data_IF_915021065129
#
_entry.id   IF_915021065129
#
_cell.length_a   1.000
_cell.length_b   1.000
_cell.length_c   1.000
_cell.angle_alpha   90.00
_cell.angle_beta   90.00
_cell.angle_gamma   90.00
#
_symmetry.space_group_name_H-M   'P 1'
#
loop_
_entity.id
_entity.type
_entity.pdbx_description
1 polymer ?
#
# COMPACT_ATOMS: atom_id res chain seq x y z
N UNK A 1 2.34 -1.57 22.39
CA UNK A 1 1.16 -1.35 22.26
C UNK A 1 0.17 -2.36 21.03
N UNK A 2 -0.72 -3.23 21.57
CA UNK A 2 -1.60 -3.70 20.55
C UNK A 2 -2.42 -2.96 20.14
N UNK A 3 -2.94 -2.67 19.24
CA UNK A 3 -4.01 -1.18 18.57
C UNK A 3 -4.44 -3.06 17.66
N UNK A 4 -6.11 -2.33 17.52
CA UNK A 4 -6.72 -2.99 15.97
C UNK A 4 -6.54 -1.89 14.69
N UNK A 5 -6.61 -2.27 13.50
CA UNK A 5 -6.25 -1.70 12.29
C UNK A 5 -6.91 -1.66 11.61
N UNK A 6 -8.21 -1.48 10.94
CA UNK A 6 -9.13 -1.54 9.70
C UNK A 6 -7.73 -1.00 8.83
N UNK A 7 -7.58 -2.17 7.56
CA UNK A 7 -6.36 -1.77 6.33
C UNK A 7 -6.91 -0.59 5.26
N UNK A 8 -6.78 -0.23 4.78
CA UNK A 8 -7.28 0.34 3.88
C UNK A 8 -6.34 0.80 2.52
N UNK A 9 -5.55 0.97 3.26
CA UNK A 9 -3.96 1.24 1.95
C UNK A 9 -3.22 -0.19 1.72
N UNK A 10 -2.82 -0.59 0.58
CA UNK A 10 -1.75 -1.26 0.55
C UNK A 10 -1.21 -1.06 -0.63
N UNK A 11 0.16 -0.63 -0.69
CA UNK A 11 0.40 -0.62 -1.61
C UNK A 11 1.37 -1.70 -2.44
N UNK A 12 1.34 -1.87 -4.38
CA UNK A 12 1.89 -2.32 -4.79
C UNK A 12 3.05 -2.66 -4.55
N UNK A 13 4.04 -3.40 -4.32
CA UNK A 13 5.13 -4.13 -4.03
C UNK A 13 6.56 -2.73 -4.45
N UNK A 14 7.13 -2.28 -3.76
CA UNK A 14 8.24 -1.85 -4.48
C UNK A 14 9.93 -2.11 -4.15
N UNK A 15 11.00 -2.25 -4.87
CA UNK A 15 12.51 -2.47 -4.49
C UNK A 15 12.51 -1.66 -3.69
N UNK A 16 13.05 -1.84 -2.62
CA UNK A 16 13.89 -0.69 -1.52
C UNK A 16 15.30 -1.04 -1.27
N UNK A 17 16.49 -0.34 -1.39
CA UNK A 17 17.88 -0.51 -1.03
C UNK A 17 17.64 -0.86 0.50
N UNK A 18 16.70 -0.35 1.56
CA UNK A 18 17.61 -0.70 2.95
C UNK A 18 16.54 -2.10 3.39
N UNK A 19 15.56 -2.34 2.47
CA UNK A 19 14.41 -3.59 3.03
C UNK A 19 13.68 -4.86 2.34
N UNK A 20 14.73 -4.96 1.15
CA UNK A 20 14.54 -5.93 0.23
C UNK A 20 13.16 -5.25 -0.55
N UNK A 21 11.99 -6.33 -0.65
CA UNK A 21 10.23 -5.56 -0.84
C UNK A 21 9.73 -5.32 0.31
N UNK A 22 9.04 -3.90 -0.54
CA UNK A 22 8.35 -3.15 1.03
C UNK A 22 6.78 -2.68 0.31
N UNK A 23 5.95 -3.15 1.12
CA UNK A 23 4.37 -2.71 0.96
C UNK A 23 4.55 -1.71 1.82
N UNK A 24 4.17 -0.46 1.63
CA UNK A 24 3.44 0.67 2.48
C UNK A 24 1.91 0.06 2.75
N UNK A 25 1.76 -0.13 4.14
CA UNK A 25 0.34 -0.45 5.06
C UNK A 25 -0.25 0.82 5.70
N UNK A 26 -1.44 0.97 5.23
CA UNK A 26 -1.98 1.77 5.76
C UNK A 26 -3.70 1.74 6.50
N UNK A 27 -3.86 2.26 7.47
CA UNK A 27 -5.35 2.03 7.92
C UNK A 27 -5.58 2.97 9.11
N UNK A 28 -7.02 2.70 9.23
CA UNK A 28 -7.76 3.55 10.54
C UNK A 28 -7.40 2.69 12.07
N UNK A 29 -6.96 3.14 12.69
CA UNK A 29 -6.91 2.27 14.19
C UNK A 29 -8.47 2.36 14.77
N UNK A 30 -8.73 1.61 15.77
CA UNK A 30 -9.78 1.26 16.74
C UNK A 30 -9.94 2.90 17.03
N UNK A 31 -9.66 3.65 17.67
CA UNK A 31 -10.10 5.31 18.09
C UNK A 31 -10.40 5.94 16.56
N UNK A 32 -10.50 5.44 15.62
CA UNK A 32 -10.27 6.17 14.24
C UNK A 32 -9.48 6.84 13.29
N UNK A 33 -8.48 7.02 14.21
CA UNK A 33 -7.38 8.50 13.94
C UNK A 33 -6.53 7.14 12.91
N UNK A 34 -5.65 7.95 11.72
CA UNK A 34 -5.19 7.16 10.60
C UNK A 34 -3.38 6.39 11.27
N UNK A 35 -3.10 5.52 10.53
CA UNK A 35 -1.70 4.33 10.97
C UNK A 35 -1.11 4.31 9.62
N UNK A 36 0.12 4.45 9.59
CA UNK A 36 0.77 3.92 8.61
C UNK A 36 1.85 2.78 9.02
N UNK A 37 1.86 1.72 8.81
CA UNK A 37 2.63 0.50 9.06
C UNK A 37 3.99 0.79 8.24
N UNK A 38 4.91 0.74 8.80
CA UNK A 38 6.09 1.12 7.85
C UNK A 38 7.28 0.80 8.72
N UNK A 39 8.53 0.01 8.21
CA UNK A 39 8.08 -1.35 7.03
C UNK A 39 7.19 -2.46 7.60
N UNK A 40 6.79 -3.04 6.42
CA UNK A 40 5.99 -4.08 6.81
C UNK A 40 6.38 -5.28 5.65
N UNK A 41 7.06 -6.10 5.68
CA UNK A 41 7.51 -7.38 4.57
C UNK A 41 6.45 -8.41 4.69
N UNK A 42 4.97 -7.44 3.83
CA UNK A 42 4.01 -8.61 3.49
C UNK A 42 3.90 -9.53 2.85
N UNK A 43 5.07 -9.69 1.73
CA UNK A 43 5.07 -11.27 0.91
C UNK A 43 5.71 -12.29 2.12
N UNK A 44 6.80 -11.52 2.97
CA UNK A 44 7.31 -12.32 3.76
C UNK A 44 6.65 -12.84 4.90
N UNK A 45 5.88 -12.59 5.15
CA UNK A 45 4.88 -13.03 6.22
C UNK A 45 4.11 -14.60 5.67
N UNK A 46 3.91 -15.19 6.54
CA UNK A 46 2.79 -16.50 6.64
C UNK A 46 1.43 -16.31 5.87
N UNK A 47 1.44 -17.45 5.32
CA UNK A 47 0.44 -17.03 4.79
C UNK A 47 -1.01 -16.37 5.41
N UNK A 48 -1.44 -17.25 6.73
CA UNK A 48 -2.24 -16.93 7.51
C UNK A 48 -2.26 -15.52 7.98
N UNK A 49 -0.39 -14.75 8.31
CA UNK A 49 -1.11 -13.82 8.44
C UNK A 49 -1.25 -12.62 7.58
N UNK A 50 -1.00 -12.99 6.02
CA UNK A 50 -1.34 -12.36 4.50
C UNK A 50 -2.84 -11.36 5.14
N UNK A 51 -3.06 -10.34 6.00
CA UNK A 51 -4.30 -9.63 5.95
C UNK A 51 -4.73 -8.75 4.45
N UNK A 52 -5.55 -9.01 4.44
CA UNK A 52 -6.55 -8.41 3.17
C UNK A 52 -7.31 -6.98 3.55
N UNK A 53 -7.16 -6.15 2.30
CA UNK A 53 -7.80 -5.04 2.21
C UNK A 53 -8.84 -4.71 3.13
N UNK A 54 -9.32 -4.15 3.96
CA UNK A 54 -10.65 -3.78 4.65
C UNK A 54 -10.78 -5.16 5.86
N UNK A 55 -9.97 -4.92 6.34
CA UNK A 55 -9.89 -6.27 6.85
C UNK A 55 -9.32 -5.87 8.42
N UNK A 56 -9.83 -6.01 9.56
CA UNK A 56 -9.04 -5.39 10.90
C UNK A 56 -8.15 -6.58 11.85
N UNK A 57 -7.23 -6.23 11.82
CA UNK A 57 -6.01 -6.71 12.25
C UNK A 57 -5.31 -6.34 13.00
N UNK A 58 -5.11 -7.18 13.92
CA UNK A 58 -4.14 -6.51 15.76
C UNK A 58 -2.65 -6.54 15.23
N UNK A 59 -2.15 -5.38 15.74
CA UNK A 59 -0.84 -5.15 15.85
C UNK A 59 -0.08 -4.87 16.83
N UNK A 60 1.22 -5.53 17.13
CA UNK A 60 1.83 -4.76 18.56
C UNK A 60 3.01 -3.74 17.51
N UNK A 61 2.16 -2.53 18.06
CA UNK A 61 2.72 -0.93 17.47
C UNK A 61 3.88 -0.31 17.99
N UNK A 62 4.96 -0.03 17.76
CA UNK A 62 5.60 1.50 18.07
C UNK A 62 6.03 2.16 17.42
N UNK A 63 6.10 3.36 18.09
CA UNK A 63 6.46 4.97 17.23
C UNK A 63 7.56 4.53 16.51
N UNK A 64 7.92 4.84 15.30
CA UNK A 64 8.87 4.86 14.15
C UNK A 64 10.10 5.78 14.47
N UNK A 65 10.64 6.27 14.45
CA UNK A 65 11.26 7.24 15.23
C UNK A 65 12.01 8.05 14.02
N UNK A 66 12.42 6.77 13.21
CA UNK A 66 12.93 7.44 11.76
C UNK A 66 12.61 8.06 10.80
N UNK A 67 11.11 8.21 10.87
CA UNK A 67 10.09 8.70 9.75
C UNK A 67 9.67 9.80 10.96
N UNK A 68 9.53 10.89 10.25
CA UNK A 68 9.21 12.15 10.58
C UNK A 68 7.47 12.36 10.80
N UNK A 69 6.53 11.31 9.82
CA UNK A 69 5.51 11.61 9.78
C UNK A 69 4.74 11.06 11.22
N UNK A 70 3.09 11.84 11.04
CA UNK A 70 2.72 12.10 12.97
C UNK A 70 2.25 10.40 12.75
N UNK A 71 1.71 9.94 11.89
CA UNK A 71 0.95 8.63 11.67
C UNK A 71 1.70 7.55 11.43
N UNK A 72 3.25 7.59 11.22
CA UNK A 72 4.35 6.01 11.26
C UNK A 72 4.53 5.30 12.34
N UNK A 73 4.26 4.34 11.97
CA UNK A 73 4.47 3.13 13.65
C UNK A 73 5.33 1.91 12.84
N UNK A 74 6.04 1.21 13.37
CA UNK A 74 6.31 0.10 13.11
C UNK A 74 5.99 -1.28 13.83
N UNK A 75 6.26 -2.78 13.36
CA UNK A 75 5.47 -3.67 14.14
C UNK A 75 6.52 -4.21 14.80
N UNK A 76 6.70 -4.41 15.80
CA UNK A 76 7.47 -5.07 16.89
C UNK A 76 7.67 -6.09 17.03
N UNK A 77 6.73 -7.08 16.49
CA UNK A 77 6.97 -8.88 16.20
C UNK A 77 6.16 -9.08 15.48
N UNK A 78 6.19 -9.25 14.29
CA UNK A 78 6.05 -9.67 13.14
C UNK A 78 4.90 -11.40 13.32
N UNK A 79 5.30 -12.34 14.27
CA UNK A 79 5.07 -13.04 14.92
C UNK A 79 3.78 -12.76 15.02
N UNK A 80 3.18 -11.45 16.00
CA UNK A 80 2.18 -11.13 17.38
C UNK A 80 0.79 -10.69 16.40
N UNK A 81 1.34 -10.49 14.91
CA UNK A 81 0.10 -10.15 13.96
C UNK A 81 -1.03 -10.84 14.07
N UNK A 82 -2.50 -10.77 14.24
CA UNK A 82 -3.48 -11.64 14.51
C UNK A 82 -4.74 -11.15 13.27
N UNK A 83 -5.41 -11.72 12.19
CA UNK A 83 -6.45 -11.33 11.59
C UNK A 83 -7.53 -11.75 12.77
N UNK A 84 -8.78 -10.88 13.13
CA UNK A 84 -9.44 -10.80 14.06
C UNK A 84 -10.70 -10.93 13.30
N UNK A 85 -11.25 -10.59 12.39
CA UNK A 85 -12.46 -10.93 11.12
C UNK A 85 -12.38 -10.63 9.97
N UNK A 86 -12.95 -11.49 9.05
CA UNK A 86 -13.17 -11.34 7.47
C UNK A 86 -13.49 -10.43 7.32
N UNK A 87 -12.64 -9.58 6.15
CA UNK A 87 -12.77 -8.32 5.29
C UNK A 87 -14.15 -7.98 5.19
N UNK A 88 -14.78 -7.04 6.13
CA UNK A 88 -15.84 -6.08 5.76
C UNK A 88 -16.45 -5.97 4.16
N UNK A 89 -17.19 -6.54 3.71
CA UNK A 89 -17.79 -6.61 2.06
C UNK A 89 -18.17 -5.20 1.71
N UNK A 90 -19.17 -5.19 0.62
CA UNK A 90 -19.00 -4.07 -0.08
C UNK A 90 -20.67 -3.66 -0.33
N UNK A 91 -21.32 -4.35 0.82
CA UNK A 91 -22.77 -4.21 0.94
C UNK A 91 -23.28 -2.72 1.58
N UNK A 92 -24.92 -2.84 1.11
CA UNK A 92 -26.05 -1.49 1.37
C UNK A 92 -24.17 -0.03 0.36
N UNK A 93 -23.98 -0.33 -0.47
CA UNK A 93 -22.77 0.82 -0.67
C UNK A 93 -21.81 0.34 0.17
N UNK A 94 -21.06 -0.05 0.62
CA UNK A 94 -19.46 -0.15 1.36
C UNK A 94 -19.87 1.00 2.85
N UNK A 95 -21.61 0.49 3.29
CA UNK A 95 -21.44 1.50 4.46
C UNK A 95 -20.86 1.59 5.34
N UNK A 96 -20.37 0.17 5.95
CA UNK A 96 -19.67 -0.09 7.29
C UNK A 96 -18.31 0.54 7.05
N UNK A 97 -17.94 0.17 5.76
CA UNK A 97 -16.38 0.47 5.40
C UNK A 97 -16.51 2.26 5.18
N UNK A 98 -17.51 3.27 5.14
CA UNK A 98 -17.29 4.72 4.83
C UNK A 98 -17.74 4.95 6.52
N UNK A 99 -18.10 4.28 7.62
CA UNK A 99 -18.45 4.03 9.01
C UNK A 99 -17.16 4.57 9.32
N UNK A 100 -16.50 3.36 9.44
CA UNK A 100 -14.90 3.46 9.68
C UNK A 100 -14.48 4.50 9.51
N UNK A 101 -14.23 4.57 8.26
CA UNK A 101 -13.34 5.85 7.74
C UNK A 101 -13.56 7.13 7.91
N UNK A 102 -15.20 7.29 7.59
CA UNK A 102 -15.72 8.74 7.76
C UNK A 102 -15.65 9.50 9.14
N UNK A 103 -16.42 8.46 9.97
CA UNK A 103 -16.99 9.18 11.09
C UNK A 103 -16.16 9.59 11.93
N UNK A 104 -14.97 9.43 11.53
CA UNK A 104 -13.69 10.62 12.76
C UNK A 104 -12.63 11.14 11.86
N UNK A 105 -12.73 11.10 10.24
CA UNK A 105 -11.60 11.49 9.63
C UNK A 105 -12.10 13.00 8.74
N UNK A 106 -11.69 14.09 8.80
CA UNK A 106 -11.74 15.26 7.87
C UNK A 106 -11.99 14.38 6.71
N UNK A 107 -12.98 14.94 5.75
CA UNK A 107 -12.66 14.72 4.48
C UNK A 107 -12.74 15.83 3.92
N UNK A 108 -11.63 16.26 3.46
CA UNK A 108 -10.60 17.08 2.50
C UNK A 108 -11.31 17.12 0.62
N UNK A 109 -11.31 18.44 0.31
CA UNK A 109 -11.98 18.76 -0.80
C UNK A 109 -11.08 19.71 -1.46
N UNK A 110 -10.26 20.85 -1.06
CA UNK A 110 -9.13 21.39 -0.99
C UNK A 110 -7.37 20.79 -1.17
N UNK A 111 -7.14 20.59 -2.16
CA UNK A 111 -5.72 19.74 -2.40
C UNK A 111 -4.64 20.61 -1.83
N UNK A 112 -4.55 21.98 -2.43
CA UNK A 112 -3.42 22.94 -1.64
C UNK A 112 -3.89 23.13 -0.03
N UNK A 113 -5.04 22.97 1.07
CA UNK A 113 -4.87 22.60 2.24
C UNK A 113 -4.15 21.40 2.70
N UNK A 114 -4.17 20.12 1.87
CA UNK A 114 -3.52 19.12 2.46
C UNK A 114 -1.90 19.36 2.29
N UNK A 115 -1.87 19.97 1.29
CA UNK A 115 -0.36 20.10 0.70
C UNK A 115 0.40 20.99 1.73
N UNK A 116 -0.48 21.90 2.21
CA UNK A 116 0.41 22.96 3.29
C UNK A 116 0.24 22.32 4.73
N UNK A 117 -0.50 21.33 5.35
CA UNK A 117 -0.86 20.58 6.00
C UNK A 117 0.44 19.53 5.63
N UNK A 118 0.74 18.73 5.29
CA UNK A 118 1.93 17.75 4.79
C UNK A 118 3.04 18.45 5.04
N UNK A 119 3.29 19.95 4.34
CA UNK A 119 4.61 20.61 4.60
C UNK A 119 4.90 21.31 6.14
N UNK A 120 3.67 21.44 6.64
CA UNK A 120 3.75 21.44 8.18
C UNK A 120 3.99 19.93 8.68
N UNK A 121 4.07 19.02 8.61
CA UNK A 121 4.28 17.79 9.07
C UNK A 121 2.94 17.70 10.09
N UNK A 122 1.35 18.19 9.73
CA UNK A 122 0.41 17.84 10.65
C UNK A 122 -0.15 16.65 10.32
N UNK A 123 -0.27 16.37 8.83
CA UNK A 123 -0.78 15.12 8.34
C UNK A 123 0.37 14.41 7.27
N UNK A 124 -0.18 13.05 7.24
CA UNK A 124 0.67 12.39 5.96
C UNK A 124 -0.42 11.47 5.36
N UNK A 125 -1.34 11.97 5.75
CA UNK A 125 -2.54 10.67 5.75
C UNK A 125 -3.95 11.32 5.62
N UNK A 126 -4.81 11.22 4.36
CA UNK A 126 -5.95 11.72 4.64
C UNK A 126 -7.18 11.02 3.22
N UNK A 127 -8.24 11.58 3.83
CA UNK A 127 -9.51 11.03 3.03
C UNK A 127 -9.77 12.49 2.20
N UNK A 128 -9.54 12.42 0.71
CA UNK A 128 -9.63 13.36 -0.38
C UNK A 128 -10.90 12.84 -1.18
N UNK A 129 -11.59 14.13 -0.88
CA UNK A 129 -12.92 13.96 -2.10
C UNK A 129 -13.05 15.26 -3.46
N UNK A 130 -12.44 14.84 -4.75
CA UNK A 130 -12.90 15.31 -5.77
C UNK A 130 -14.15 16.04 -6.37
N UNK A 131 -14.19 17.06 -6.25
CA UNK A 131 -14.99 17.71 -7.16
C UNK A 131 -15.56 16.67 -8.29
N UNK A 132 -14.41 17.12 -9.26
CA UNK A 132 -15.27 16.05 -10.31
C UNK A 132 -13.61 15.30 -11.02
N UNK A 133 -13.85 13.80 -11.63
CA UNK A 133 -13.00 12.95 -11.38
C UNK A 133 -12.96 13.31 -13.20
N UNK A 134 -11.79 14.05 -13.79
CA UNK A 134 -11.54 14.26 -15.37
C UNK A 134 -11.59 12.74 -16.49
N UNK A 135 -10.63 12.18 -16.12
CA UNK A 135 -9.59 10.80 -16.61
C UNK A 135 -8.87 10.04 -15.73
N UNK A 136 -8.81 9.03 -16.50
CA UNK A 136 -7.99 8.03 -16.26
C UNK A 136 -6.75 7.80 -17.08
N UNK A 137 -5.56 7.64 -16.46
CA UNK A 137 -4.00 7.63 -17.80
C UNK A 137 -3.81 6.74 -17.11
N UNK A 138 -2.64 6.02 -18.07
CA UNK A 138 -1.82 4.72 -17.72
C UNK A 138 -0.53 5.31 -18.89
N UNK A 139 0.57 5.31 -17.96
CA UNK A 139 2.27 5.75 -18.85
C UNK A 139 2.62 4.16 -18.83
N UNK A 140 3.32 3.91 -19.94
CA UNK A 140 4.15 3.07 -19.57
C UNK A 140 5.60 2.94 -18.88
N UNK A 141 6.24 2.06 -18.26
CA UNK A 141 7.64 2.37 -17.49
C UNK A 141 8.28 0.86 -18.17
N UNK A 142 9.64 1.09 -17.18
CA UNK A 142 10.49 0.11 -17.53
C UNK A 142 10.05 -1.43 -16.67
N UNK A 143 9.78 -2.43 -17.88
CA UNK A 143 9.24 -3.54 -18.02
C UNK A 143 10.16 -4.07 -16.31
N UNK A 144 11.26 -4.31 -16.81
CA UNK A 144 12.08 -4.97 -15.29
C UNK A 144 13.03 -4.34 -14.22
N UNK A 145 12.92 -4.65 -12.90
CA UNK A 145 13.68 -3.67 -11.93
C UNK A 145 14.80 -3.82 -12.21
N UNK A 146 15.30 -2.41 -11.98
CA UNK A 146 16.71 -2.39 -11.92
C UNK A 146 17.90 -2.87 -11.55
N UNK A 147 18.86 -3.12 -12.38
CA UNK A 147 19.79 -4.48 -12.41
C UNK A 147 20.80 -4.26 -11.10
N UNK A 148 20.88 -2.91 -11.01
CA UNK A 148 20.98 -2.25 -9.17
C UNK A 148 20.63 -2.69 -8.16
N UNK A 149 19.07 -2.81 -8.40
CA UNK A 149 18.31 -3.49 -6.94
C UNK A 149 18.28 -4.55 -7.16
N UNK A 150 18.62 -5.20 -8.21
CA UNK A 150 18.53 -6.84 -8.36
C UNK A 150 19.86 -7.46 -7.29
N UNK A 151 20.88 -6.36 -7.97
CA UNK A 151 21.95 -6.98 -7.75
C UNK A 151 22.53 -6.99 -5.53
N UNK A 152 21.62 -6.02 -5.19
CA UNK A 152 21.84 -5.27 -4.16
C UNK A 152 20.89 -6.66 -2.89
N UNK A 153 20.00 -6.80 -4.13
CA UNK A 153 18.94 -8.13 -3.32
C UNK A 153 20.17 -9.35 -2.88
N UNK A 154 20.59 -9.29 -4.02
CA UNK A 154 21.22 -10.92 -4.37
C UNK A 154 22.47 -10.96 -3.23
N UNK A 155 23.25 -9.67 -3.31
CA UNK A 155 24.02 -9.59 -2.25
C UNK A 155 23.63 -9.79 -0.73
N UNK A 156 22.69 -9.44 -0.48
CA UNK A 156 22.19 -9.93 0.98
C UNK A 156 21.87 -11.15 1.14
N UNK A 157 21.06 -11.49 0.21
CA UNK A 157 20.73 -12.86 0.31
C UNK A 157 22.16 -13.61 0.54
N UNK A 158 22.65 -13.87 -0.56
CA UNK A 158 24.32 -14.29 -0.33
C UNK A 158 25.27 -14.57 1.26
N UNK A 159 24.88 -13.23 1.67
CA UNK A 159 25.55 -13.05 3.60
C UNK A 159 24.64 -13.40 4.56
N UNK A 160 23.10 -14.00 3.85
CA UNK A 160 22.19 -14.75 4.91
C UNK A 160 22.12 -16.33 4.85
N UNK A 161 22.85 -16.63 3.78
CA UNK A 161 22.80 -17.78 2.77
C UNK A 161 23.40 -18.95 3.95
N UNK A 162 24.62 -18.38 4.42
CA UNK A 162 25.35 -19.40 5.44
C UNK A 162 24.26 -19.91 6.70
N UNK A 163 23.00 -19.48 6.65
CA UNK A 163 21.97 -20.00 8.19
C UNK A 163 20.49 -20.55 7.48
N UNK A 164 19.99 -20.68 6.41
CA UNK A 164 18.92 -20.54 5.65
C UNK A 164 18.67 -21.92 4.60
N UNK A 165 17.31 -22.68 4.62
CA UNK A 165 16.99 -24.00 4.20
C UNK A 165 17.20 -23.12 2.60
N UNK A 166 17.03 -24.50 1.48
CA UNK A 166 16.82 -24.10 -0.05
C UNK A 166 15.45 -22.98 -0.37
N UNK A 167 14.53 -23.72 0.58
CA UNK A 167 13.31 -23.15 0.18
C UNK A 167 12.86 -21.69 0.78
N UNK A 168 13.45 -21.22 1.97
CA UNK A 168 13.71 -20.04 2.72
C UNK A 168 14.65 -19.15 1.83
N UNK A 169 15.44 -19.13 0.96
CA UNK A 169 16.52 -18.43 0.21
C UNK A 169 15.41 -18.18 -1.05
N UNK A 170 14.91 -19.47 -1.19
CA UNK A 170 13.30 -19.49 -2.80
C UNK A 170 12.60 -18.22 -2.62
N UNK A 171 12.04 -18.04 -0.70
CA UNK A 171 11.14 -17.41 -0.28
C UNK A 171 11.92 -15.88 -0.31
N UNK A 172 13.06 -16.05 -0.09
CA UNK A 172 13.62 -14.74 -0.07
C UNK A 172 14.06 -14.11 -1.28
N UNK A 173 14.40 -14.71 -2.42
CA UNK A 173 14.46 -14.46 -3.89
C UNK A 173 13.44 -13.38 -4.89
N UNK A 174 11.67 -14.48 -3.84
CA UNK A 174 10.76 -14.42 -4.67
C UNK A 174 10.56 -12.86 -4.77
N UNK A 175 10.88 -12.15 -5.68
CA UNK A 175 10.65 -10.73 -5.73
C UNK A 175 8.90 -10.56 -6.72
N UNK A 176 8.18 -9.26 -6.39
CA UNK A 176 7.04 -9.17 -7.38
C UNK A 176 7.48 -8.88 -8.71
N UNK A 177 7.17 -8.92 -9.94
CA UNK A 177 7.08 -8.63 -11.15
C UNK A 177 7.18 -7.45 -11.00
N UNK A 178 8.02 -6.62 -11.61
CA UNK A 178 7.04 -4.95 -11.90
C UNK A 178 6.44 -4.74 -12.69
N UNK A 179 5.22 -4.04 -11.93
CA UNK A 179 4.46 -3.20 -13.54
C UNK A 179 5.07 -2.49 -14.51
N UNK A 180 3.99 -2.77 -15.69
CA UNK A 180 5.21 -2.25 -16.94
C UNK A 180 4.42 -0.69 -17.21
N UNK A 181 3.38 -1.02 -16.04
CA UNK A 181 2.41 0.55 -16.15
C UNK A 181 2.33 1.34 -14.96
N UNK A 182 2.36 2.77 -15.08
CA UNK A 182 1.66 3.68 -14.01
C UNK A 182 0.16 4.30 -14.30
N UNK A 183 -0.42 4.01 -13.31
CA UNK A 183 -1.53 4.53 -13.62
C UNK A 183 -2.05 5.84 -12.77
N UNK A 184 -3.39 6.89 -13.11
CA UNK A 184 -3.34 7.76 -12.65
C UNK A 184 -4.56 8.19 -13.07
N UNK A 185 -5.10 8.99 -11.78
CA UNK A 185 -6.24 9.94 -12.19
C UNK A 185 -5.79 11.66 -12.40
N UNK A 186 -6.77 12.11 -13.54
CA UNK A 186 -6.68 13.12 -13.14
C UNK A 186 -8.64 14.35 -12.41
N UNK A 187 -8.11 14.64 -12.02
CA UNK A 187 -9.37 15.06 -10.99
C UNK A 187 -9.06 16.69 -10.67
N UNK A 188 -10.59 17.58 -10.36
CA UNK A 188 -10.32 18.38 -9.81
C UNK A 188 -11.32 18.81 -8.23
N UNK A 189 -10.16 19.87 -7.37
CA UNK A 189 -10.57 19.69 -6.54
C UNK A 189 -12.00 21.18 -6.32
N UNK A 190 -12.36 21.25 -4.88
CA UNK A 190 -13.52 22.51 -4.45
C UNK A 190 -13.26 23.73 -5.40
N UNK A 191 -11.99 24.17 -5.63
CA UNK A 191 -11.67 25.34 -6.31
C UNK A 191 -11.35 25.03 -8.15
N UNK A 192 -11.59 24.24 -8.08
CA UNK A 192 -11.46 23.83 -9.51
C UNK A 192 -10.13 23.80 -10.24
N UNK A 193 -9.16 23.58 -8.88
CA UNK A 193 -7.79 23.50 -9.81
C UNK A 193 -7.56 21.95 -9.97
N UNK A 194 -7.27 21.51 -11.46
CA UNK A 194 -6.90 20.38 -11.45
C UNK A 194 -5.52 19.64 -10.93
N UNK A 195 -5.82 18.43 -10.85
CA UNK A 195 -4.23 17.91 -10.33
C UNK A 195 -4.79 15.97 -10.91
N UNK A 196 -2.82 15.87 -11.00
CA UNK A 196 -2.85 14.54 -11.72
C UNK A 196 -2.16 13.63 -10.24
N UNK A 197 -2.85 12.38 -9.78
CA UNK A 197 -2.62 11.89 -8.66
C UNK A 197 -2.18 9.72 -9.13
N UNK A 198 -1.05 9.74 -8.86
CA UNK A 198 -0.37 8.40 -9.29
C UNK A 198 -1.46 7.39 -7.97
N UNK A 199 -1.84 6.23 -8.57
CA UNK A 199 -2.76 4.77 -7.99
C UNK A 199 -1.32 3.86 -8.04
N UNK A 200 -1.05 3.92 -6.77
CA UNK A 200 -0.11 3.11 -6.09
C UNK A 200 -0.72 1.19 -5.37
N UNK A 201 -1.66 1.76 -5.13
CA UNK A 201 -2.58 0.19 -4.85
C UNK A 201 -2.37 -0.92 -5.41
N UNK A 202 -1.92 -1.91 -4.39
CA UNK A 202 -2.53 -3.09 -5.04
C UNK A 202 -2.71 -4.07 -5.78
N UNK A 203 -4.04 -3.49 -5.76
CA UNK A 203 -5.57 -3.87 -6.75
C UNK A 203 -5.21 -3.74 -8.05
N UNK A 204 -5.13 -2.37 -8.30
CA UNK A 204 -4.97 -1.82 -9.72
C UNK A 204 -3.56 -2.54 -10.24
N UNK A 205 -2.59 -3.16 -9.49
CA UNK A 205 -1.54 -3.93 -10.17
C UNK A 205 -2.20 -5.43 -10.53
N UNK A 206 -3.04 -5.73 -9.16
CA UNK A 206 -3.77 -7.08 -9.71
C UNK A 206 -4.80 -7.40 -10.61
N UNK A 207 -5.67 -6.20 -10.74
CA UNK A 207 -6.04 -6.19 -12.13
C UNK A 207 -5.77 -6.08 -13.41
N UNK A 208 -4.51 -5.55 -13.45
CA UNK A 208 -3.45 -5.65 -14.74
C UNK A 208 -3.09 -7.09 -15.04
N UNK A 209 -2.83 -7.81 -14.06
CA UNK A 209 -2.23 -9.21 -14.53
C UNK A 209 -3.43 -10.14 -14.49
N UNK A 210 -4.63 -9.97 -14.23
CA UNK A 210 -5.39 -10.72 -14.14
C UNK A 210 -6.36 -10.35 -15.83
N UNK A 211 -6.40 -9.01 -16.07
CA UNK A 211 -6.75 -8.88 -17.60
C UNK A 211 -5.63 -9.51 -18.60
N UNK A 212 -4.25 -9.05 -18.49
CA UNK A 212 -3.25 -9.69 -19.29
C UNK A 212 -3.84 -11.06 -19.63
N UNK A 213 -3.75 -12.35 -18.42
CA UNK A 213 -4.34 -13.47 -18.40
C UNK A 213 -5.36 -13.61 -19.63
N UNK A 214 -6.55 -13.11 -18.65
CA UNK A 214 -7.88 -13.47 -19.50
C UNK A 214 -7.65 -12.89 -21.29
N UNK A 215 -6.83 -11.96 -21.26
CA UNK A 215 -6.79 -11.56 -23.18
C UNK A 215 -5.56 -12.14 -23.57
N UNK A 216 -5.25 -13.55 -22.82
CA UNK A 216 -3.83 -14.38 -23.52
C UNK A 216 -2.67 -13.39 -23.61
N UNK A 217 -1.97 -12.52 -22.76
CA UNK A 217 -1.25 -11.06 -23.19
C UNK A 217 -1.17 -10.22 -24.19
N UNK A 218 -2.44 -10.00 -24.14
CA UNK A 218 -2.73 -8.69 -25.48
C UNK A 218 -3.11 -7.52 -24.13
N UNK A 219 -1.96 -7.14 -24.55
CA UNK A 219 -1.77 -5.69 -23.26
C UNK A 219 -2.60 -4.83 -23.77
N UNK A 220 -2.89 -4.88 -24.77
CA UNK A 220 -3.91 -3.38 -25.01
C UNK A 220 -5.22 -3.60 -24.91
N UNK A 221 -5.67 -4.73 -25.07
CA UNK A 221 -6.98 -5.41 -24.58
C UNK A 221 -6.80 -5.28 -22.68
N UNK A 222 -6.00 -5.87 -22.10
CA UNK A 222 -5.74 -5.92 -20.26
C UNK A 222 -6.01 -4.45 -20.09
N UNK A 223 -5.52 -2.70 -20.81
CA UNK A 223 -5.49 -1.70 -20.51
C UNK A 223 -7.41 -0.81 -21.06
N UNK A 224 -7.75 -1.62 -21.55
CA UNK A 224 -8.95 -0.96 -22.26
C UNK A 224 -9.90 -2.08 -21.69
#
# INVERSE_FOLDING_TARGET
MKRKVFITVKTYPTLSKKYDELVCTAGILDDGSWVRIYPLPFRKLDYEKRYKKYQWIEFELEKNTSDMRPETYRVVNCATIKTIDDPIGTENYWRKRKEIIFQRNKIYKNLSELIDLAHENKLSLAVFKPKHLISFHVEATEREWSSDKLALLQGKVQQLSFFQTQEELRKEFSVVDKLPYKFFYKFSDEEGKESRLMIEDWEIGALYWNCLKKEKGNEQAALG
#
